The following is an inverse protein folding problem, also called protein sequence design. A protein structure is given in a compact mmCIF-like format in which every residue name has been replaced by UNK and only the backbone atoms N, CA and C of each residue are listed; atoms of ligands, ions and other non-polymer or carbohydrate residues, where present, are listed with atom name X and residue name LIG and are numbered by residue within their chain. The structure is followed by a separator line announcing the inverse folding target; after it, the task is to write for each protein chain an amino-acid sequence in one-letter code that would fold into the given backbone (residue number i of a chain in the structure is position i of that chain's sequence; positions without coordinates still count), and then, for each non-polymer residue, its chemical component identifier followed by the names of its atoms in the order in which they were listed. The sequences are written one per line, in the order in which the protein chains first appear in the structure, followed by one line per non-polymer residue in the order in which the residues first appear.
data_IF_899223291672
#
_entry.id   IF_899223291672
#
_cell.length_a   1.000
_cell.length_b   1.000
_cell.length_c   1.000
_cell.angle_alpha   90.00
_cell.angle_beta   90.00
_cell.angle_gamma   90.00
#
_symmetry.space_group_name_H-M   'P 1'
#
loop_
_entity.id
_entity.type
_entity.pdbx_description
1 polymer ?
#
# COMPACT_ATOMS: atom_id res chain seq x y z
N UNK A 1 -34.86 16.54 50.39
CA UNK A 1 -35.60 15.47 51.37
C UNK A 1 -35.29 14.11 50.99
N UNK A 2 -33.92 13.73 50.80
CA UNK A 2 -34.08 12.08 50.45
C UNK A 2 -34.40 11.30 50.40
N UNK A 3 -34.15 9.88 49.76
CA UNK A 3 -32.63 9.12 49.79
C UNK A 3 -32.80 8.17 48.57
N UNK A 4 -31.45 7.54 48.33
CA UNK A 4 -30.87 6.50 47.88
C UNK A 4 -31.50 4.86 47.71
N UNK A 5 -31.42 4.68 46.73
CA UNK A 5 -31.69 3.04 46.70
C UNK A 5 -31.45 2.01 45.13
N UNK A 6 -30.54 1.31 44.99
CA UNK A 6 -30.07 0.33 44.41
C UNK A 6 -30.63 -0.78 44.65
N UNK A 7 -31.46 -1.60 43.70
CA UNK A 7 -31.40 -3.35 43.54
C UNK A 7 -30.56 -3.75 42.13
N UNK A 8 -29.89 -4.48 42.80
CA UNK A 8 -28.66 -5.65 41.87
C UNK A 8 -30.25 -6.87 41.92
N UNK A 9 -30.18 -7.44 40.55
CA UNK A 9 -30.94 -8.73 40.82
C UNK A 9 -29.88 -9.74 39.78
N UNK A 10 -29.46 -10.52 40.16
CA UNK A 10 -28.28 -11.56 40.10
C UNK A 10 -29.27 -12.77 38.50
N UNK A 11 -27.97 -12.14 38.14
CA UNK A 11 -28.27 -13.88 37.08
C UNK A 11 -27.94 -15.13 37.37
N UNK A 12 -28.82 -16.12 37.68
CA UNK A 12 -28.96 -17.62 37.65
C UNK A 12 -29.73 -18.43 37.97
N UNK A 13 -31.27 -18.49 37.13
CA UNK A 13 -32.18 -19.38 37.08
C UNK A 13 -33.23 -19.20 35.98
N UNK A 14 -32.58 -19.98 35.03
CA UNK A 14 -33.42 -20.91 33.95
C UNK A 14 -32.66 -21.73 32.80
N UNK A 15 -31.84 -22.79 33.90
CA UNK A 15 -31.37 -24.05 33.54
C UNK A 15 -31.82 -24.90 34.03
N UNK A 16 -33.61 -25.30 33.46
CA UNK A 16 -34.20 -26.32 33.39
C UNK A 16 -35.56 -26.18 32.95
N UNK A 17 -36.12 -26.55 31.91
CA UNK A 17 -37.53 -26.87 31.56
C UNK A 17 -37.33 -26.89 29.83
N UNK A 18 -36.62 -27.55 29.34
CA UNK A 18 -36.64 -28.15 28.04
C UNK A 18 -35.86 -29.01 27.60
N UNK A 19 -35.84 -30.09 28.37
CA UNK A 19 -35.32 -31.43 27.95
C UNK A 19 -36.47 -32.70 27.79
N UNK A 20 -37.57 -32.87 26.80
CA UNK A 20 -37.89 -33.67 26.60
C UNK A 20 -38.16 -33.81 25.14
N UNK A 21 -37.60 -34.75 24.29
CA UNK A 21 -38.37 -35.23 23.06
C UNK A 21 -38.71 -34.02 21.53
N UNK A 22 -37.81 -33.37 20.56
CA UNK A 22 -37.77 -33.58 19.55
C UNK A 22 -36.60 -34.36 18.93
N UNK A 23 -36.63 -35.20 18.32
CA UNK A 23 -35.67 -35.97 17.54
C UNK A 23 -35.84 -34.96 15.96
N UNK A 24 -34.19 -34.20 15.45
CA UNK A 24 -34.36 -33.68 14.12
C UNK A 24 -34.39 -34.36 13.13
N UNK A 25 -35.21 -34.40 12.29
CA UNK A 25 -35.14 -35.18 11.40
C UNK A 25 -34.17 -34.51 10.59
N UNK A 26 -32.82 -35.44 10.41
CA UNK A 26 -31.85 -34.65 9.27
C UNK A 26 -32.92 -34.97 7.47
N UNK A 27 -33.35 -33.79 7.39
CA UNK A 27 -33.13 -33.06 5.70
C UNK A 27 -31.49 -33.06 5.32
N UNK A 28 -31.35 -34.10 4.46
CA UNK A 28 -30.49 -34.34 3.47
C UNK A 28 -30.33 -33.09 2.41
N UNK A 29 -30.60 -31.99 2.61
CA UNK A 29 -30.13 -30.82 1.86
C UNK A 29 -28.94 -30.81 1.77
N UNK A 30 -27.75 -30.77 1.32
CA UNK A 30 -26.34 -30.58 1.09
C UNK A 30 -26.04 -29.65 0.63
N UNK A 31 -26.27 -28.61 0.67
CA UNK A 31 -25.61 -27.73 0.60
C UNK A 31 -24.80 -27.08 0.79
N UNK A 32 -23.33 -27.57 0.11
CA UNK A 32 -22.01 -27.65 -0.09
C UNK A 32 -21.40 -26.26 0.07
N UNK A 33 -21.39 -25.61 1.58
CA UNK A 33 -21.06 -24.43 1.41
C UNK A 33 -19.77 -24.40 0.82
N UNK A 34 -19.21 -24.10 -0.41
CA UNK A 34 -18.26 -23.46 -0.52
C UNK A 34 -17.23 -22.32 -0.26
N UNK A 35 -16.46 -23.03 0.81
CA UNK A 35 -15.64 -21.96 1.46
C UNK A 35 -14.61 -21.58 0.22
N UNK A 36 -14.85 -20.42 -0.71
CA UNK A 36 -14.34 -19.54 -1.42
C UNK A 36 -13.36 -19.17 -0.92
N UNK A 37 -11.86 -19.55 -1.14
CA UNK A 37 -10.92 -18.93 -0.42
C UNK A 37 -10.59 -17.13 -0.83
N UNK A 38 -10.29 -16.29 0.08
CA UNK A 38 -10.08 -14.82 -0.47
C UNK A 38 -9.47 -14.59 -1.82
N UNK A 39 -8.67 -15.46 -2.01
CA UNK A 39 -8.26 -15.41 -3.42
C UNK A 39 -9.21 -15.15 -4.80
N UNK A 40 -9.91 -15.96 -4.45
CA UNK A 40 -11.09 -16.25 -5.62
C UNK A 40 -11.30 -15.06 -6.29
N UNK A 41 -11.38 -14.19 -5.18
CA UNK A 41 -11.91 -12.46 -5.69
C UNK A 41 -10.97 -11.51 -6.05
N UNK A 42 -9.70 -12.06 -5.25
CA UNK A 42 -8.37 -11.17 -5.83
C UNK A 42 -8.18 -11.20 -7.58
N UNK A 43 -7.85 -10.24 -8.56
CA UNK A 43 -7.83 -10.51 -9.61
C UNK A 43 -6.27 -10.08 -10.02
N UNK A 44 -5.17 -11.04 -9.78
CA UNK A 44 -3.85 -11.09 -10.28
C UNK A 44 -3.55 -11.33 -11.56
N UNK A 45 -4.33 -10.97 -12.24
CA UNK A 45 -3.89 -11.02 -13.92
C UNK A 45 -3.07 -9.81 -14.51
N UNK A 46 -2.10 -9.70 -13.59
CA UNK A 46 -1.46 -8.37 -14.19
C UNK A 46 -0.58 -8.72 -15.37
N UNK A 47 -0.34 -7.56 -16.21
CA UNK A 47 0.47 -7.87 -17.58
C UNK A 47 1.51 -6.90 -17.49
N UNK A 48 2.94 -7.49 -18.01
CA UNK A 48 3.71 -6.70 -17.78
C UNK A 48 3.48 -5.62 -19.21
N UNK A 49 3.19 -4.34 -18.68
CA UNK A 49 3.38 -3.03 -19.47
C UNK A 49 4.65 -2.13 -19.70
N UNK A 50 4.53 -1.47 -20.58
CA UNK A 50 5.83 -0.92 -20.73
C UNK A 50 5.27 0.86 -21.55
N UNK A 51 5.87 1.10 -20.42
CA UNK A 51 5.83 3.16 -20.43
C UNK A 51 7.25 3.52 -20.77
N UNK A 52 6.95 4.93 -21.59
CA UNK A 52 8.34 5.68 -22.04
C UNK A 52 8.20 7.24 -21.44
N UNK A 53 8.76 7.41 -20.66
CA UNK A 53 8.83 8.61 -20.31
C UNK A 53 10.70 9.64 -20.72
N UNK A 54 10.29 10.40 -21.64
CA UNK A 54 11.58 11.11 -22.19
C UNK A 54 12.28 9.75 -23.25
N UNK A 55 13.65 9.93 -22.64
CA UNK A 55 14.46 8.57 -23.14
C UNK A 55 14.60 7.42 -22.61
N UNK A 56 13.37 7.49 -21.00
CA UNK A 56 13.41 6.18 -19.97
C UNK A 56 12.42 5.15 -20.72
N UNK A 57 12.84 3.79 -21.28
CA UNK A 57 11.63 3.10 -21.31
C UNK A 57 11.50 2.26 -19.45
N UNK A 58 10.43 1.82 -19.36
CA UNK A 58 10.50 1.34 -17.68
C UNK A 58 9.26 -0.27 -18.36
N UNK A 59 9.33 -0.95 -17.42
CA UNK A 59 8.53 -2.73 -18.17
C UNK A 59 8.03 -2.37 -16.55
N UNK A 60 6.90 -2.66 -15.88
CA UNK A 60 5.94 -3.35 -14.82
C UNK A 60 4.59 -4.00 -14.87
N UNK A 61 4.76 -4.94 -14.30
CA UNK A 61 3.48 -5.69 -14.13
C UNK A 61 2.24 -4.55 -13.43
N UNK A 62 0.96 -4.38 -14.15
CA UNK A 62 0.38 -3.53 -13.34
C UNK A 62 -1.32 -4.18 -13.69
N UNK A 63 -2.40 -4.20 -13.75
CA UNK A 63 -3.89 -4.17 -14.39
C UNK A 63 -4.18 -3.00 -15.18
N UNK A 64 -4.79 -3.27 -16.34
CA UNK A 64 -5.66 -2.71 -17.49
C UNK A 64 -7.18 -2.35 -17.01
N UNK A 65 -7.49 -2.56 -15.43
CA UNK A 65 -9.14 -2.86 -15.37
C UNK A 65 -9.21 -2.74 -13.87
N UNK A 66 -10.15 -1.75 -13.46
CA UNK A 66 -10.12 -1.33 -11.97
C UNK A 66 -10.62 -2.87 -11.38
N UNK A 67 -10.35 -2.96 -9.85
CA UNK A 67 -11.23 -4.17 -9.67
C UNK A 67 -12.40 -2.98 -9.32
N UNK A 68 -13.70 -4.13 -8.67
CA UNK A 68 -14.83 -3.05 -8.27
C UNK A 68 -14.35 -2.80 -6.42
N UNK A 69 -13.56 -2.87 -5.99
CA UNK A 69 -12.81 -2.75 -4.75
C UNK A 69 -11.92 -1.33 -4.57
N UNK A 70 -12.25 -0.56 -3.87
CA UNK A 70 -11.59 0.95 -4.20
C UNK A 70 -10.20 0.56 -3.46
N UNK A 71 -9.91 0.07 -2.32
CA UNK A 71 -8.70 -0.38 -2.10
C UNK A 71 -7.44 -1.23 -2.77
N UNK A 72 -8.44 -1.47 -4.14
CA UNK A 72 -7.25 -2.46 -5.18
C UNK A 72 -7.24 -1.48 -5.95
N UNK A 73 -7.62 0.10 -5.99
CA UNK A 73 -6.97 1.04 -7.17
C UNK A 73 -5.55 1.13 -6.94
N UNK A 74 -4.77 0.78 -6.42
CA UNK A 74 -3.13 1.07 -6.58
C UNK A 74 -2.56 -0.13 -7.75
N UNK A 75 -3.27 -1.28 -7.71
CA UNK A 75 -2.97 -2.11 -8.83
C UNK A 75 -3.07 -1.17 -10.24
N UNK A 76 -3.62 -0.38 -10.31
CA UNK A 76 -3.29 0.55 -11.93
C UNK A 76 -2.26 0.87 -11.68
N UNK A 77 -2.58 1.52 -12.81
CA UNK A 77 -1.54 3.29 -13.44
C UNK A 77 -2.33 4.44 -13.70
N UNK A 78 -2.43 5.40 -12.73
CA UNK A 78 -3.44 6.04 -12.81
C UNK A 78 -2.58 7.26 -13.50
N UNK A 79 -3.57 8.71 -13.92
CA UNK A 79 -3.07 9.35 -15.07
C UNK A 79 -2.59 10.16 -14.28
N UNK A 80 -2.65 10.49 -13.04
CA UNK A 80 -1.56 11.77 -12.50
C UNK A 80 -0.05 11.14 -12.11
N UNK A 81 -0.13 9.74 -12.26
CA UNK A 81 1.07 8.98 -12.34
C UNK A 81 2.30 9.23 -13.87
N UNK A 82 1.46 9.26 -14.52
CA UNK A 82 2.20 9.28 -15.63
C UNK A 82 1.78 11.09 -15.91
N UNK A 83 1.53 11.73 -15.86
CA UNK A 83 1.63 13.27 -15.95
C UNK A 83 3.16 13.90 -14.86
N UNK A 84 3.14 12.69 -13.55
CA UNK A 84 4.27 13.37 -12.68
C UNK A 84 5.51 12.71 -13.27
N UNK A 85 5.37 11.48 -13.93
CA UNK A 85 6.65 11.06 -14.72
C UNK A 85 7.18 11.76 -15.82
N UNK A 86 6.09 12.48 -16.77
CA UNK A 86 6.67 13.08 -17.95
C UNK A 86 7.32 14.28 -17.39
N UNK A 87 6.97 15.12 -16.15
CA UNK A 87 7.77 16.54 -15.70
C UNK A 87 8.77 15.88 -14.97
N UNK A 88 9.10 14.38 -14.41
CA UNK A 88 10.28 13.74 -13.52
C UNK A 88 11.35 13.54 -14.47
N UNK A 89 10.94 13.25 -15.94
CA UNK A 89 11.56 12.59 -16.87
C UNK A 89 13.03 13.54 -17.10
N UNK A 90 11.97 14.94 -17.45
CA UNK A 90 12.41 16.15 -17.91
C UNK A 90 14.40 16.87 -16.77
N UNK A 91 13.81 16.50 -15.60
CA UNK A 91 14.50 16.46 -14.80
C UNK A 91 15.20 15.59 -13.48
N UNK A 92 15.15 14.62 -14.35
CA UNK A 92 16.24 13.33 -13.35
C UNK A 92 17.50 13.50 -12.84
N UNK A 93 18.02 14.26 -12.92
CA UNK A 93 19.42 15.02 -12.81
C UNK A 93 19.35 15.18 -11.67
N UNK A 94 18.49 15.99 -10.79
CA UNK A 94 17.77 16.29 -9.48
C UNK A 94 18.06 15.44 -8.87
N UNK A 95 17.63 13.92 -8.82
CA UNK A 95 17.90 12.98 -8.16
C UNK A 95 19.24 12.20 -8.04
N UNK A 96 20.52 12.62 -8.46
CA UNK A 96 21.49 12.27 -8.57
C UNK A 96 21.96 12.22 -7.12
N UNK A 97 22.19 10.86 -6.71
CA UNK A 97 22.52 10.38 -5.19
C UNK A 97 21.75 10.30 -3.92
N UNK A 98 20.62 10.68 -4.54
CA UNK A 98 19.34 11.00 -3.44
C UNK A 98 18.84 10.28 -2.53
N UNK A 99 18.00 9.83 -1.59
CA UNK A 99 16.98 9.32 -1.17
C UNK A 99 16.04 9.74 -1.02
N UNK A 100 14.65 8.72 -2.16
CA UNK A 100 13.72 9.02 -1.91
C UNK A 100 12.50 8.32 -1.60
N UNK A 101 11.85 8.79 -1.01
CA UNK A 101 10.82 8.10 -0.36
C UNK A 101 9.32 8.34 -1.67
N UNK A 102 8.68 7.23 -1.74
CA UNK A 102 7.43 7.51 -2.65
C UNK A 102 5.84 7.20 -1.64
N UNK A 103 4.98 8.19 -1.76
CA UNK A 103 3.51 7.86 -1.07
C UNK A 103 2.47 7.45 -1.81
N UNK A 104 2.48 6.32 -1.63
CA UNK A 104 0.79 5.85 -2.31
C UNK A 104 1.64 5.50 -3.17
N UNK A 105 2.38 4.45 -3.44
CA UNK A 105 3.19 4.14 -4.78
C UNK A 105 2.40 3.47 -5.87
N UNK A 106 1.36 2.95 -5.34
CA UNK A 106 0.68 1.66 -6.26
C UNK A 106 1.57 0.49 -6.69
N UNK A 107 1.21 0.47 -8.39
CA UNK A 107 2.20 -0.36 -8.75
C UNK A 107 3.88 0.29 -8.70
N UNK A 108 3.97 1.28 -8.07
CA UNK A 108 5.49 1.42 -7.89
C UNK A 108 6.27 2.51 -9.20
N UNK A 109 5.57 2.80 -10.34
CA UNK A 109 5.98 3.42 -11.15
C UNK A 109 6.83 4.82 -11.53
N UNK A 110 6.88 5.26 -10.47
CA UNK A 110 6.97 6.87 -10.28
C UNK A 110 8.77 6.54 -9.59
N UNK A 111 8.93 5.37 -8.60
CA UNK A 111 9.84 5.32 -7.63
C UNK A 111 10.64 4.63 -8.56
N UNK A 112 10.04 3.50 -9.72
CA UNK A 112 11.19 2.87 -10.58
C UNK A 112 11.35 4.01 -11.52
N UNK A 113 11.07 5.06 -12.20
CA UNK A 113 11.30 5.71 -13.20
C UNK A 113 12.82 6.38 -12.36
N UNK A 114 12.71 6.99 -10.99
CA UNK A 114 13.64 7.81 -10.09
C UNK A 114 14.80 7.15 -9.82
N UNK A 115 14.72 5.63 -9.64
CA UNK A 115 15.79 4.82 -9.09
C UNK A 115 16.91 4.53 -9.73
N UNK A 116 17.07 4.61 -11.20
CA UNK A 116 17.97 4.48 -12.02
C UNK A 116 18.93 5.90 -11.65
N UNK A 117 18.99 7.20 -11.13
CA UNK A 117 19.36 8.12 -10.59
C UNK A 117 19.46 8.09 -8.85
N UNK A 118 18.38 7.79 -8.03
CA UNK A 118 18.79 7.82 -6.64
C UNK A 118 19.69 6.57 -6.23
N UNK A 119 20.44 7.06 -4.90
CA UNK A 119 20.80 6.04 -4.43
C UNK A 119 20.00 5.16 -3.58
N UNK A 120 18.95 5.19 -3.53
CA UNK A 120 17.86 4.45 -2.58
C UNK A 120 16.13 5.45 -3.05
N UNK A 121 15.54 4.04 -3.08
CA UNK A 121 13.79 4.76 -3.19
C UNK A 121 13.27 3.70 -2.46
N UNK A 122 12.28 4.28 -1.53
CA UNK A 122 11.48 3.22 -0.66
C UNK A 122 10.04 3.84 -1.07
N UNK A 123 9.40 2.92 -2.02
CA UNK A 123 8.04 2.86 -2.15
C UNK A 123 7.09 2.11 -1.05
N UNK A 124 6.11 2.85 -0.73
CA UNK A 124 5.23 2.81 0.28
C UNK A 124 3.82 3.01 0.09
N UNK A 125 2.65 2.16 0.27
CA UNK A 125 1.20 1.61 0.11
C UNK A 125 0.85 0.99 1.41
N UNK A 126 -0.44 1.69 1.63
CA UNK A 126 -0.94 0.82 2.97
C UNK A 126 -1.73 -0.59 2.73
N UNK A 127 -1.82 -1.12 1.18
CA UNK A 127 -2.69 -2.35 1.01
C UNK A 127 -1.71 -3.39 0.51
N UNK A 128 -1.91 -4.78 1.33
CA UNK A 128 -0.80 -5.53 1.20
C UNK A 128 -1.05 -6.35 0.00
N UNK A 129 -2.19 -6.20 -0.89
CA UNK A 129 -1.70 -6.71 -2.28
C UNK A 129 -1.53 -5.47 -3.34
N UNK A 130 -1.35 -4.17 -3.33
CA UNK A 130 -0.81 -3.61 -3.80
C UNK A 130 1.30 -3.45 -3.56
N UNK A 131 1.08 -3.94 -2.17
CA UNK A 131 2.71 -4.14 -1.46
C UNK A 131 3.47 -5.44 -2.16
N UNK A 132 2.25 -6.41 -2.70
CA UNK A 132 2.74 -7.87 -3.50
C UNK A 132 3.25 -7.48 -4.80
N UNK A 133 2.52 -6.53 -5.91
CA UNK A 133 2.99 -6.27 -7.05
C UNK A 133 3.89 -5.01 -6.97
N UNK A 134 4.34 -4.39 -5.93
CA UNK A 134 5.10 -3.86 -6.19
C UNK A 134 6.39 -4.60 -5.66
N UNK A 135 6.74 -5.34 -4.96
CA UNK A 135 7.69 -6.28 -4.67
C UNK A 135 8.38 -6.73 -5.83
N UNK A 136 6.72 -7.32 -6.86
CA UNK A 136 7.05 -8.31 -7.64
C UNK A 136 7.98 -7.15 -9.10
N UNK A 137 7.32 -5.56 -9.06
CA UNK A 137 8.06 -5.41 -9.93
C UNK A 137 9.38 -4.20 -9.17
N UNK A 138 9.83 -4.80 -8.25
CA UNK A 138 11.24 -4.46 -7.44
C UNK A 138 11.79 -5.51 -8.03
N UNK A 139 11.55 -6.95 -8.03
CA UNK A 139 12.22 -8.22 -8.45
C UNK A 139 12.27 -8.04 -9.76
N UNK A 140 11.51 -7.68 -10.92
CA UNK A 140 11.84 -7.52 -12.39
C UNK A 140 12.91 -5.99 -12.33
N UNK A 141 13.35 -5.42 -11.73
CA UNK A 141 14.37 -4.62 -11.97
C UNK A 141 15.69 -4.56 -10.68
N UNK A 142 15.50 -5.56 -10.55
CA UNK A 142 16.93 -6.84 -9.61
C UNK A 142 17.79 -6.89 -10.27
N UNK A 143 18.91 -6.45 -10.60
CA UNK A 143 19.97 -7.12 -11.27
C UNK A 143 20.85 -7.80 -10.64
N UNK A 144 20.97 -9.82 -10.98
CA UNK A 144 21.46 -10.41 -10.20
C UNK A 144 23.07 -10.09 -10.08
N UNK A 145 23.83 -9.30 -11.00
CA UNK A 145 25.47 -8.75 -11.00
C UNK A 145 25.68 -7.83 -9.88
N UNK A 146 24.47 -6.77 -9.72
CA UNK A 146 24.18 -5.47 -8.65
C UNK A 146 25.60 -5.77 -7.60
N UNK A 147 26.82 -6.23 -7.23
CA UNK A 147 27.84 -6.45 -6.18
C UNK A 147 28.68 -4.95 -5.91
N UNK A 148 28.26 -3.81 -6.44
CA UNK A 148 28.58 -2.49 -6.21
C UNK A 148 27.84 -1.97 -5.31
N UNK A 149 28.87 -1.06 -4.17
CA UNK A 149 28.29 -0.61 -2.96
C UNK A 149 27.42 0.70 -3.63
N UNK A 150 27.29 0.85 -4.77
CA UNK A 150 26.16 2.26 -5.07
C UNK A 150 24.98 0.96 -5.49
N UNK A 151 24.72 -0.15 -4.87
CA UNK A 151 23.16 -0.67 -5.62
C UNK A 151 21.95 0.30 -5.09
N UNK A 152 21.85 1.22 -5.92
CA UNK A 152 20.83 1.45 -6.43
C UNK A 152 19.13 1.02 -5.38
N UNK A 153 18.90 1.66 -4.34
CA UNK A 153 18.26 0.86 -3.53
C UNK A 153 16.82 1.22 -3.92
N UNK A 154 16.10 -0.16 -4.14
CA UNK A 154 14.71 -0.40 -4.16
C UNK A 154 14.13 -0.76 -3.29
N UNK A 155 13.28 -0.78 -2.54
CA UNK A 155 12.40 -1.35 -1.27
C UNK A 155 10.77 -1.33 -1.30
N UNK A 156 10.09 -2.07 -0.71
CA UNK A 156 8.98 -1.83 -0.65
C UNK A 156 8.89 -1.50 0.66
N UNK A 157 7.77 -0.51 1.36
CA UNK A 157 7.41 -0.81 2.99
C UNK A 157 5.91 -0.32 3.13
N UNK A 158 5.18 -0.78 4.05
CA UNK A 158 4.31 -0.57 4.60
C UNK A 158 3.93 1.13 5.13
N UNK A 159 3.02 1.45 4.39
CA UNK A 159 2.62 2.60 5.47
C UNK A 159 0.85 3.10 5.29
N UNK A 160 0.17 3.31 6.37
CA UNK A 160 -1.14 3.67 6.17
C UNK A 160 -0.91 5.20 6.52
N UNK A 161 -1.59 5.81 6.61
CA UNK A 161 -1.34 7.03 6.27
C UNK A 161 -1.69 7.66 7.85
N UNK A 162 -1.31 8.20 8.59
CA UNK A 162 -1.94 8.09 10.14
C UNK A 162 -1.34 7.31 11.17
N UNK A 163 -0.76 6.37 10.38
CA UNK A 163 -0.12 5.34 11.30
C UNK A 163 1.60 5.74 11.50
N UNK A 164 1.54 5.87 13.02
CA UNK A 164 2.75 6.76 13.51
C UNK A 164 3.82 5.54 13.88
N UNK A 165 3.32 4.66 14.27
CA UNK A 165 4.34 3.57 14.29
C UNK A 165 4.94 2.95 13.29
N UNK A 166 4.66 3.07 12.02
CA UNK A 166 5.33 2.59 10.70
C UNK A 166 5.80 3.41 10.24
N UNK A 167 5.54 4.84 10.23
CA UNK A 167 6.77 6.13 10.09
C UNK A 167 7.87 5.94 11.08
N UNK A 168 7.77 5.86 11.88
CA UNK A 168 8.84 5.58 13.13
C UNK A 168 9.86 4.49 12.61
N UNK A 169 9.22 3.19 12.09
CA UNK A 169 9.79 1.83 11.66
C UNK A 169 10.59 2.42 10.35
N UNK A 170 9.67 3.09 9.17
CA UNK A 170 10.56 3.56 8.24
C UNK A 170 11.59 4.46 8.37
N UNK A 171 11.74 5.32 9.27
CA UNK A 171 12.68 6.72 10.03
C UNK A 171 13.59 5.70 10.21
N UNK A 172 13.94 4.68 10.94
CA UNK A 172 14.72 3.65 12.01
C UNK A 172 15.25 3.40 10.48
N UNK A 173 14.68 2.67 10.18
CA UNK A 173 15.66 1.83 8.83
C UNK A 173 16.37 3.16 7.93
N UNK A 174 15.46 4.29 7.89
CA UNK A 174 16.42 5.06 7.06
C UNK A 174 16.84 6.55 8.06
N UNK A 175 17.87 6.84 8.55
CA UNK A 175 18.10 7.22 9.55
C UNK A 175 18.70 8.98 9.21
N UNK A 176 19.10 8.68 7.87
CA UNK A 176 19.54 9.92 6.93
C UNK A 176 18.35 10.25 6.31
N UNK A 177 17.32 10.18 6.82
CA UNK A 177 15.73 10.89 6.25
C UNK A 177 15.74 10.45 4.31
N UNK A 178 14.82 11.38 4.11
CA UNK A 178 14.70 11.53 2.62
C UNK A 178 14.96 13.11 2.12
N UNK A 179 15.57 13.23 0.75
CA UNK A 179 15.82 14.12 0.14
C UNK A 179 14.14 14.67 -0.53
N UNK A 180 13.76 14.06 -1.04
CA UNK A 180 12.51 13.78 -1.85
C UNK A 180 11.12 13.27 -1.15
N UNK A 181 9.85 13.99 -1.26
CA UNK A 181 8.95 13.02 -1.01
C UNK A 181 8.49 12.98 -2.33
N UNK A 182 7.66 11.69 -2.72
CA UNK A 182 7.38 11.57 -4.28
C UNK A 182 6.12 11.43 -3.58
N UNK A 183 4.65 11.76 -4.85
CA UNK A 183 3.27 11.31 -4.21
C UNK A 183 2.46 11.29 -5.67
N UNK A 184 1.22 10.71 -6.27
CA UNK A 184 0.59 11.16 -7.29
C UNK A 184 -0.45 10.74 -7.04
N UNK A 185 -1.80 11.38 -7.85
CA UNK A 185 -3.00 10.78 -7.38
C UNK A 185 -3.55 10.86 -5.96
N UNK A 186 -2.77 11.12 -4.80
CA UNK A 186 -2.88 10.95 -3.39
C UNK A 186 -3.91 11.84 -2.78
N UNK A 187 -4.47 12.88 -3.27
CA UNK A 187 -5.30 14.01 -2.90
C UNK A 187 -6.10 13.87 -2.17
N UNK A 188 -6.75 12.20 -1.80
CA UNK A 188 -8.14 11.90 -1.83
C UNK A 188 -8.22 12.34 0.14
N UNK A 189 -6.79 11.63 0.11
CA UNK A 189 -6.36 11.79 1.94
C UNK A 189 -5.79 13.42 2.21
N UNK A 190 -6.06 14.17 1.50
CA UNK A 190 -5.39 15.62 2.13
C UNK A 190 -4.82 15.83 3.28
N UNK A 191 -6.11 15.25 4.54
CA UNK A 191 -5.96 15.76 5.45
C UNK A 191 -4.91 15.00 6.47
N UNK A 192 -5.09 13.79 6.36
CA UNK A 192 -3.59 13.11 6.71
C UNK A 192 -2.15 13.58 6.01
N UNK A 193 -2.05 13.81 4.85
CA UNK A 193 -0.81 14.26 4.23
C UNK A 193 -0.02 15.61 4.49
N UNK A 194 -0.81 16.62 5.32
CA UNK A 194 -0.25 17.49 5.73
C UNK A 194 0.74 17.09 7.24
N UNK A 195 0.49 17.03 8.05
CA UNK A 195 0.57 15.57 9.37
C UNK A 195 1.64 14.62 8.53
N UNK A 196 1.69 14.16 8.06
CA UNK A 196 2.73 13.08 7.46
C UNK A 196 3.87 13.33 6.51
N UNK A 197 4.05 14.52 6.01
CA UNK A 197 4.75 15.32 5.44
C UNK A 197 5.59 15.84 6.36
N UNK A 198 5.79 16.39 7.93
CA UNK A 198 5.86 16.70 8.98
C UNK A 198 6.62 15.92 9.53
N UNK A 199 6.57 14.86 9.27
CA UNK A 199 7.73 13.36 9.77
C UNK A 199 8.78 13.45 8.60
N UNK A 200 9.23 14.01 7.30
CA UNK A 200 10.03 13.36 6.76
C UNK A 200 10.79 15.25 6.58
N UNK A 201 11.88 14.80 7.23
CA UNK A 201 13.13 16.23 6.93
C UNK A 201 13.54 15.94 5.42
N UNK A 202 12.82 16.69 4.44
CA UNK A 202 13.18 16.73 3.45
C UNK A 202 13.81 18.30 2.82
N UNK A 203 14.34 18.34 1.42
CA UNK A 203 14.98 19.18 1.19
C UNK A 203 14.18 19.83 0.02
N UNK A 204 13.40 18.87 -0.78
CA UNK A 204 12.60 19.36 -1.59
C UNK A 204 11.40 18.21 -1.41
N UNK A 205 10.40 19.13 -1.98
CA UNK A 205 8.96 18.24 -1.46
C UNK A 205 8.43 18.04 -2.74
N UNK A 206 8.36 17.62 -3.89
CA UNK A 206 7.68 16.90 -5.35
C UNK A 206 6.52 16.57 -4.89
N UNK A 207 5.24 16.96 -4.89
CA UNK A 207 3.84 16.63 -4.68
C UNK A 207 3.01 16.75 -6.07
N UNK A 208 2.57 16.17 -6.91
CA UNK A 208 1.58 15.86 -7.73
C UNK A 208 0.14 15.73 -6.88
N UNK A 209 -0.54 17.12 -6.76
CA UNK A 209 -1.70 16.55 -5.72
C UNK A 209 -2.78 17.30 -7.41
#
# INVERSE_FOLDING_TARGET
MNQNGVVILNMEESVNKVVQNEQPRVSTDDDEIVCLDASFFMNDNYQLTEFTFGSQHIQLFCLHSASTDFDLTGQLVWPGAMLLNDYLSKNLDMFQGCTVIELGSGVGITGILCRKFCNKVVLTDHNEEVLKIINKNIELHSCPEDVSPTSHGLVAEKLEWGNTDQVHEILQKHPGGFDFVLGADIYILIMYLIPLLSYFRTKHKCLKI
#
